data_IF_074628112404
#
_entry.id   IF_074628112404
#
_cell.length_a   1.000
_cell.length_b   1.000
_cell.length_c   1.000
_cell.angle_alpha   90.00
_cell.angle_beta   90.00
_cell.angle_gamma   90.00
#
_symmetry.space_group_name_H-M   'P 1'
#
loop_
_entity.id
_entity.type
_entity.pdbx_description
1 polymer ?
#
# COMPACT_ATOMS: atom_id res chain seq x y z
N UNK A 1 5.59 -21.59 61.91
CA UNK A 1 6.36 -20.47 62.65
C UNK A 1 5.61 -19.38 61.84
N UNK A 2 5.06 -18.61 61.80
CA UNK A 2 3.75 -18.20 62.31
C UNK A 2 4.21 -16.56 62.49
N UNK A 3 2.91 -16.03 61.66
CA UNK A 3 2.38 -14.59 61.82
C UNK A 3 3.56 -13.51 61.06
N UNK A 4 2.76 -12.58 60.52
CA UNK A 4 1.23 -12.07 60.32
C UNK A 4 1.01 -10.95 59.74
N UNK A 5 -0.07 -10.76 58.64
CA UNK A 5 -1.02 -9.53 58.25
C UNK A 5 -0.71 -8.41 58.72
N UNK A 6 -1.03 -7.29 57.70
CA UNK A 6 -1.89 -5.99 58.12
C UNK A 6 -2.43 -5.99 56.54
N UNK A 7 -3.92 -5.73 57.05
CA UNK A 7 -4.79 -5.71 55.94
C UNK A 7 -5.51 -4.49 56.45
N UNK A 8 -6.32 -3.87 55.05
CA UNK A 8 -7.53 -3.08 55.29
C UNK A 8 -7.30 -1.77 54.71
N UNK A 9 -8.69 -1.52 54.07
CA UNK A 9 -9.31 -0.03 53.66
C UNK A 9 -8.94 0.61 52.05
N UNK A 10 -9.69 0.14 51.30
CA UNK A 10 -10.82 0.80 50.70
C UNK A 10 -11.17 2.65 50.87
N UNK A 11 -11.15 3.02 50.10
CA UNK A 11 -12.09 3.98 50.45
C UNK A 11 -12.33 4.92 48.85
N UNK A 12 -13.66 4.85 48.29
CA UNK A 12 -14.12 5.47 47.45
C UNK A 12 -14.19 7.09 47.68
N UNK A 13 -13.54 7.91 46.48
CA UNK A 13 -13.85 9.20 46.84
C UNK A 13 -14.31 9.52 45.34
N UNK A 14 -16.11 9.71 45.01
CA UNK A 14 -16.24 10.57 43.86
C UNK A 14 -15.29 11.92 43.32
N UNK A 15 -14.65 12.04 42.74
CA UNK A 15 -14.59 13.15 42.03
C UNK A 15 -14.73 13.73 40.55
N UNK A 16 -15.75 14.09 40.23
CA UNK A 16 -16.22 14.89 38.83
C UNK A 16 -15.62 15.82 38.99
N UNK A 17 -15.05 16.38 37.59
CA UNK A 17 -14.83 17.60 37.20
C UNK A 17 -15.78 17.43 35.91
N UNK A 18 -16.61 18.58 36.41
CA UNK A 18 -17.33 19.35 35.22
C UNK A 18 -16.13 19.95 34.19
N UNK A 19 -16.54 20.46 32.82
CA UNK A 19 -16.12 21.50 32.53
C UNK A 19 -14.46 21.29 31.59
N UNK A 20 -14.47 20.58 30.74
CA UNK A 20 -13.14 20.62 29.89
C UNK A 20 -14.16 20.79 28.43
N UNK A 21 -13.70 22.40 27.84
CA UNK A 21 -13.85 23.08 26.73
C UNK A 21 -12.84 22.59 26.28
N UNK A 22 -13.27 21.71 24.63
CA UNK A 22 -12.27 21.52 23.38
C UNK A 22 -10.82 22.33 23.36
N UNK A 23 -10.44 21.80 23.60
CA UNK A 23 -8.57 22.24 23.50
C UNK A 23 -8.01 22.38 21.95
N UNK A 24 -8.52 23.75 21.49
CA UNK A 24 -7.89 24.32 20.25
C UNK A 24 -6.58 24.68 20.80
N UNK A 25 -5.34 23.74 19.60
CA UNK A 25 -4.22 24.76 19.43
C UNK A 25 -3.27 24.92 20.81
N UNK A 26 -2.22 24.21 21.20
CA UNK A 26 -1.12 24.06 21.56
C UNK A 26 -0.24 23.27 21.40
N UNK A 27 -0.10 22.37 20.52
CA UNK A 27 1.05 21.67 20.06
C UNK A 27 2.67 22.67 19.60
N UNK A 28 2.05 23.75 19.14
CA UNK A 28 3.48 24.54 18.27
C UNK A 28 4.43 25.00 19.08
N UNK A 29 4.42 24.75 20.74
CA UNK A 29 5.58 25.08 21.25
C UNK A 29 6.63 24.37 22.21
N UNK A 30 6.58 23.66 22.57
CA UNK A 30 7.26 22.38 23.40
C UNK A 30 8.25 21.38 22.47
N UNK A 31 8.60 21.67 21.32
CA UNK A 31 9.71 20.94 20.32
C UNK A 31 11.13 21.51 20.59
N UNK A 32 11.40 22.33 21.20
CA UNK A 32 12.43 22.97 20.88
C UNK A 32 13.14 22.68 22.00
N UNK A 33 12.52 22.10 23.06
CA UNK A 33 13.58 22.05 24.52
C UNK A 33 14.13 20.57 24.27
N UNK A 34 13.09 19.21 23.80
CA UNK A 34 13.19 18.36 24.05
C UNK A 34 14.92 17.63 22.59
N UNK A 35 14.67 18.06 22.00
CA UNK A 35 15.94 18.15 20.90
C UNK A 35 16.96 18.09 21.50
N UNK A 36 17.65 18.77 22.73
CA UNK A 36 19.03 19.16 22.99
C UNK A 36 19.28 17.22 24.15
N UNK A 37 18.64 16.45 24.32
CA UNK A 37 19.22 15.51 25.30
C UNK A 37 19.47 13.87 24.24
N UNK A 38 18.33 14.35 23.31
CA UNK A 38 18.70 13.11 22.68
C UNK A 38 19.88 12.75 21.75
N UNK A 39 21.20 13.45 21.81
CA UNK A 39 22.37 13.26 21.00
C UNK A 39 23.37 12.41 21.72
N UNK A 40 22.55 10.97 21.56
CA UNK A 40 23.65 9.76 21.73
C UNK A 40 23.16 8.91 22.06
N UNK A 41 22.97 8.23 20.80
CA UNK A 41 23.05 6.57 20.53
C UNK A 41 21.91 6.56 19.06
N UNK A 42 23.65 6.58 17.86
CA UNK A 42 23.05 6.17 16.69
C UNK A 42 22.74 4.93 16.39
N UNK A 43 21.64 4.16 16.56
CA UNK A 43 21.04 3.51 15.83
C UNK A 43 19.45 3.85 14.71
N UNK A 44 19.58 4.39 13.52
CA UNK A 44 18.55 4.87 12.69
C UNK A 44 17.46 3.26 12.83
N UNK A 45 16.72 3.62 13.68
CA UNK A 45 15.34 3.20 13.08
C UNK A 45 15.02 3.72 12.30
N UNK A 46 14.89 3.53 10.83
CA UNK A 46 14.49 4.24 10.18
C UNK A 46 12.93 3.91 10.29
N UNK A 47 11.88 4.60 11.39
CA UNK A 47 10.49 4.87 11.40
C UNK A 47 10.11 5.07 9.94
N UNK A 48 9.68 3.73 9.77
CA UNK A 48 8.31 3.71 8.16
C UNK A 48 7.15 4.53 8.82
N UNK A 49 7.03 5.76 7.75
CA UNK A 49 5.68 6.66 7.71
C UNK A 49 5.21 6.10 6.37
N UNK A 50 4.12 6.08 5.96
CA UNK A 50 2.94 5.34 5.49
C UNK A 50 2.60 7.20 4.64
N UNK A 51 2.63 8.00 5.51
CA UNK A 51 2.52 9.54 4.93
C UNK A 51 4.10 10.23 4.59
N UNK A 52 4.88 9.44 4.80
CA UNK A 52 5.81 10.25 4.37
C UNK A 52 5.63 10.12 2.75
N UNK A 53 5.93 11.23 2.00
CA UNK A 53 6.33 11.30 0.49
C UNK A 53 7.54 11.86 0.27
N UNK A 54 8.18 11.04 -0.47
CA UNK A 54 10.06 11.49 -1.15
C UNK A 54 9.48 12.48 -2.02
N UNK A 55 10.66 13.59 -2.27
CA UNK A 55 10.33 14.26 -3.72
C UNK A 55 10.89 13.81 -4.53
N UNK A 56 9.26 13.61 -5.74
CA UNK A 56 9.98 12.49 -7.02
C UNK A 56 10.99 13.22 -8.08
N UNK A 57 10.49 14.10 -8.18
CA UNK A 57 11.67 15.11 -9.16
C UNK A 57 13.21 14.92 -9.33
N UNK A 58 13.86 14.92 -8.41
CA UNK A 58 15.30 14.03 -8.38
C UNK A 58 15.57 12.19 -7.57
N UNK A 59 14.86 12.05 -7.50
CA UNK A 59 14.69 10.99 -7.02
C UNK A 59 14.61 9.60 -8.17
N UNK A 60 15.66 8.95 -7.98
CA UNK A 60 16.22 7.82 -8.79
C UNK A 60 15.79 6.75 -9.13
N UNK A 61 14.50 6.65 -8.24
CA UNK A 61 13.62 5.27 -8.55
C UNK A 61 14.08 4.09 -7.20
N UNK A 62 13.58 2.86 -7.55
CA UNK A 62 14.10 1.89 -6.49
C UNK A 62 15.44 1.37 -7.20
N UNK A 63 16.18 1.49 -6.26
CA UNK A 63 17.36 1.09 -6.33
C UNK A 63 17.32 -0.49 -7.09
N UNK A 64 18.63 -0.35 -8.20
CA UNK A 64 18.80 -1.77 -8.90
C UNK A 64 18.52 -3.34 -7.79
N UNK A 65 18.74 -3.00 -6.70
CA UNK A 65 19.23 -4.62 -5.80
C UNK A 65 17.55 -4.70 -5.61
N UNK A 66 16.67 -3.73 -5.47
CA UNK A 66 15.33 -3.90 -5.07
C UNK A 66 14.95 -4.38 -6.14
N UNK A 67 15.28 -3.47 -7.60
CA UNK A 67 14.34 -4.16 -8.80
C UNK A 67 14.84 -5.27 -9.02
N UNK A 68 15.87 -5.70 -8.74
CA UNK A 68 16.63 -7.38 -8.97
C UNK A 68 16.06 -8.07 -8.07
N UNK A 69 15.45 -7.96 -7.13
CA UNK A 69 14.46 -8.56 -5.98
C UNK A 69 13.43 -9.35 -6.56
N UNK A 70 12.56 -7.81 -7.18
CA UNK A 70 11.43 -7.85 -7.65
C UNK A 70 11.10 -8.51 -8.60
N UNK A 71 12.50 -8.75 -10.07
CA UNK A 71 12.37 -9.47 -10.84
C UNK A 71 13.00 -11.55 -10.54
N UNK A 72 13.31 -11.18 -9.60
CA UNK A 72 13.71 -12.68 -9.06
C UNK A 72 12.56 -13.71 -8.61
N UNK A 73 11.95 -14.75 -9.10
CA UNK A 73 11.48 -15.63 -8.52
C UNK A 73 11.45 -16.38 -7.27
N UNK A 74 10.68 -17.27 -6.49
CA UNK A 74 11.09 -18.34 -5.55
C UNK A 74 11.94 -19.51 -5.95
N UNK A 75 11.44 -19.39 -7.42
CA UNK A 75 11.95 -20.94 -8.18
C UNK A 75 13.54 -20.86 -8.75
N UNK A 76 14.22 -19.27 -8.87
CA UNK A 76 15.53 -19.02 -8.73
C UNK A 76 16.71 -19.53 -7.73
N UNK A 77 15.94 -19.80 -6.14
CA UNK A 77 16.35 -20.22 -5.31
C UNK A 77 17.76 -19.50 -4.89
N UNK A 78 17.15 -18.52 -5.16
CA UNK A 78 18.65 -17.62 -4.46
C UNK A 78 18.34 -16.82 -3.17
N UNK A 79 19.19 -15.99 -2.44
CA UNK A 79 19.01 -15.53 -1.24
C UNK A 79 18.15 -13.95 -1.19
N UNK A 80 17.60 -13.99 -2.74
CA UNK A 80 16.46 -12.56 -2.47
C UNK A 80 15.49 -12.85 -3.33
N UNK A 81 14.41 -13.18 -3.15
CA UNK A 81 13.01 -13.45 -3.94
C UNK A 81 12.07 -11.93 -3.83
N UNK A 82 11.00 -11.93 -4.60
CA UNK A 82 10.09 -11.07 -5.32
C UNK A 82 8.53 -11.51 -3.46
N UNK A 83 8.80 -12.35 -2.68
CA UNK A 83 7.36 -12.81 -2.33
C UNK A 83 6.96 -11.59 -1.42
N UNK A 84 7.90 -10.97 -0.41
CA UNK A 84 7.59 -9.86 0.56
C UNK A 84 7.28 -8.54 -0.26
N UNK A 85 8.00 -8.08 -1.37
CA UNK A 85 7.62 -7.40 -2.64
C UNK A 85 6.31 -7.12 -2.98
N UNK A 86 5.71 -8.70 -3.54
CA UNK A 86 4.62 -8.91 -4.09
C UNK A 86 3.28 -8.77 -2.49
N UNK A 87 3.51 -9.22 -1.97
CA UNK A 87 2.60 -9.20 -0.70
C UNK A 87 2.19 -7.57 -0.29
N UNK A 88 3.35 -6.49 -0.47
CA UNK A 88 2.73 -5.39 -0.09
C UNK A 88 2.74 -4.44 -0.75
N UNK A 89 3.10 -4.81 -2.52
CA UNK A 89 2.59 -4.33 -4.16
C UNK A 89 0.97 -4.79 -4.08
N UNK A 90 0.61 -6.17 -4.16
CA UNK A 90 -1.01 -6.73 -3.87
C UNK A 90 -1.65 -5.98 -3.36
N UNK A 91 -1.36 -5.27 -2.16
CA UNK A 91 -2.14 -4.89 -0.80
C UNK A 91 -2.43 -3.56 -1.76
N UNK A 92 -1.05 -2.96 -1.64
CA UNK A 92 -1.10 -1.29 -2.48
C UNK A 92 -2.28 -1.67 -3.91
N UNK A 93 -1.86 -2.30 -4.29
CA UNK A 93 -2.59 -2.18 -6.02
C UNK A 93 -4.16 -2.64 -5.93
N UNK A 94 -4.83 -3.71 -4.67
CA UNK A 94 -6.17 -3.10 -4.07
C UNK A 94 -6.64 -2.12 -3.74
N UNK A 95 -5.85 -1.64 -2.71
CA UNK A 95 -6.50 -0.42 -1.90
C UNK A 95 -6.00 0.56 -3.17
N UNK A 96 -5.55 1.21 -4.15
CA UNK A 96 -5.31 2.31 -4.76
C UNK A 96 -6.62 1.92 -5.86
N UNK A 97 -6.51 1.02 -6.18
CA UNK A 97 -8.11 0.60 -7.29
C UNK A 97 -9.16 0.71 -6.93
N UNK A 98 -9.46 0.31 -5.28
CA UNK A 98 -10.71 0.57 -5.36
C UNK A 98 -10.70 1.83 -4.51
N UNK A 99 -10.25 2.71 -3.95
CA UNK A 99 -10.19 4.01 -3.20
C UNK A 99 -10.48 4.80 -4.75
N UNK A 100 -9.34 4.34 -6.21
CA UNK A 100 -9.69 5.24 -7.32
C UNK A 100 -11.47 4.97 -7.75
N UNK A 101 -11.84 3.82 -8.08
CA UNK A 101 -12.89 3.06 -8.08
C UNK A 101 -14.16 3.84 -7.11
N UNK A 102 -14.18 3.86 -5.86
CA UNK A 102 -15.19 4.67 -5.05
C UNK A 102 -14.95 5.97 -5.41
N UNK A 103 -14.03 6.67 -5.57
CA UNK A 103 -14.00 7.95 -5.45
C UNK A 103 -14.28 9.04 -6.65
N UNK A 104 -14.26 7.85 -8.11
CA UNK A 104 -14.60 7.84 -9.54
C UNK A 104 -16.11 7.76 -9.89
N UNK A 105 -16.62 6.72 -9.32
CA UNK A 105 -18.02 6.33 -10.02
C UNK A 105 -18.60 6.54 -8.49
N UNK A 106 -19.51 7.94 -8.19
CA UNK A 106 -20.23 8.11 -7.42
C UNK A 106 -21.83 7.52 -7.62
N UNK A 107 -22.55 6.93 -6.29
CA UNK A 107 -23.47 6.09 -7.00
C UNK A 107 -24.09 4.92 -7.35
N UNK A 108 -23.00 4.44 -7.74
CA UNK A 108 -22.35 2.76 -8.02
C UNK A 108 -22.37 1.80 -7.45
N UNK A 109 -23.67 0.81 -7.63
CA UNK A 109 -23.82 0.05 -6.74
C UNK A 109 -22.45 -0.96 -6.09
N UNK A 110 -22.43 -1.81 -5.04
CA UNK A 110 -20.99 -2.47 -4.38
C UNK A 110 -20.53 -3.67 -5.39
N UNK A 111 -21.48 -4.04 -5.61
CA UNK A 111 -21.32 -5.07 -6.54
C UNK A 111 -20.74 -5.04 -7.81
N UNK A 112 -21.19 -4.03 -8.48
CA UNK A 112 -20.51 -3.38 -10.12
C UNK A 112 -19.24 -2.91 -9.50
N UNK A 113 -18.74 -1.93 -8.43
CA UNK A 113 -17.27 -1.74 -7.82
C UNK A 113 -16.47 -2.95 -7.72
N UNK A 114 -16.87 -3.81 -7.34
CA UNK A 114 -16.66 -5.26 -6.35
C UNK A 114 -15.98 -5.81 -7.83
N UNK A 115 -16.68 -5.80 -8.98
CA UNK A 115 -16.20 -6.70 -10.17
C UNK A 115 -15.43 -5.71 -11.63
N UNK A 116 -15.72 -4.94 -11.30
CA UNK A 116 -14.87 -3.22 -11.93
C UNK A 116 -12.99 -3.90 -11.39
N UNK A 117 -13.16 -3.57 -9.86
CA UNK A 117 -11.94 -4.09 -8.64
C UNK A 117 -11.44 -5.18 -9.29
N UNK A 118 -11.97 -6.49 -9.14
CA UNK A 118 -11.87 -8.22 -9.40
C UNK A 118 -11.35 -7.88 -10.99
N UNK A 119 -11.44 -7.18 -11.91
CA UNK A 119 -11.33 -6.91 -13.04
C UNK A 119 -9.59 -6.22 -13.39
N UNK A 120 -9.64 -5.37 -12.93
CA UNK A 120 -8.32 -4.82 -12.54
C UNK A 120 -6.95 -4.88 -12.10
N UNK A 121 -7.20 -5.84 -10.84
CA UNK A 121 -6.73 -6.71 -9.90
C UNK A 121 -6.74 -8.14 -10.26
N UNK A 122 -6.29 -8.74 -11.34
CA UNK A 122 -6.63 -9.66 -12.04
C UNK A 122 -5.42 -10.09 -11.62
N UNK A 123 -4.98 -11.42 -11.82
CA UNK A 123 -3.33 -11.59 -12.47
C UNK A 123 -3.67 -12.19 -14.14
N UNK A 124 -5.08 -12.09 -14.60
CA UNK A 124 -4.70 -11.86 -15.85
C UNK A 124 -4.71 -11.22 -16.42
N UNK A 125 -4.87 -9.74 -16.39
CA UNK A 125 -4.81 -8.62 -16.70
C UNK A 125 -3.28 -7.80 -16.20
N UNK A 126 -2.98 -8.61 -14.72
CA UNK A 126 -0.96 -8.44 -14.30
C UNK A 126 -0.60 -8.68 -15.36
N UNK A 127 -0.68 -10.35 -15.96
CA UNK A 127 -0.17 -10.84 -16.83
C UNK A 127 -0.03 -9.74 -18.00
N UNK A 128 -1.02 -9.89 -18.79
CA UNK A 128 -1.01 -9.06 -20.02
C UNK A 128 -0.62 -7.86 -20.01
N UNK A 129 -0.23 -6.84 -18.84
CA UNK A 129 0.68 -5.87 -18.40
C UNK A 129 1.64 -5.74 -18.91
N UNK A 130 2.46 -6.92 -17.69
CA UNK A 130 3.44 -7.15 -17.51
C UNK A 130 4.46 -7.93 -18.55
N UNK A 131 3.67 -9.12 -19.51
CA UNK A 131 3.39 -8.95 -20.46
C UNK A 131 4.32 -7.97 -21.89
N UNK A 132 3.45 -6.85 -22.15
CA UNK A 132 3.37 -5.47 -22.92
C UNK A 132 4.61 -4.88 -22.36
N UNK A 133 5.27 -5.13 -21.29
CA UNK A 133 6.34 -4.18 -20.93
C UNK A 133 7.97 -5.63 -20.91
N UNK A 134 7.21 -6.41 -21.43
CA UNK A 134 8.41 -7.58 -21.51
C UNK A 134 9.19 -8.22 -20.03
N UNK A 135 8.11 -8.02 -19.16
CA UNK A 135 9.05 -8.37 -17.70
C UNK A 135 9.64 -10.06 -18.02
N UNK A 136 8.81 -10.82 -18.30
CA UNK A 136 9.36 -11.73 -18.67
C UNK A 136 10.90 -12.27 -18.93
N UNK A 137 11.30 -11.57 -19.67
CA UNK A 137 12.22 -11.46 -20.46
C UNK A 137 13.62 -11.43 -19.27
N UNK A 138 12.91 -10.67 -18.77
CA UNK A 138 13.71 -9.68 -17.29
C UNK A 138 14.08 -10.69 -15.98
N UNK A 139 13.03 -11.43 -16.18
CA UNK A 139 12.63 -12.15 -14.74
C UNK A 139 13.39 -13.36 -14.90
N UNK A 140 14.60 -13.87 -13.60
CA UNK A 140 15.16 -14.81 -12.94
C UNK A 140 14.25 -16.16 -12.59
N UNK A 141 14.33 -16.92 -13.11
CA UNK A 141 13.13 -17.79 -12.46
C UNK A 141 13.44 -19.35 -11.95
N UNK A 142 14.60 -19.20 -12.59
CA UNK A 142 15.21 -20.74 -12.35
C UNK A 142 17.03 -20.64 -12.01
N UNK A 143 17.68 -21.14 -10.69
CA UNK A 143 18.48 -21.00 -10.06
C UNK A 143 19.90 -21.14 -11.01
N UNK A 144 20.25 -20.01 -10.59
CA UNK A 144 22.14 -19.78 -11.74
C UNK A 144 22.86 -20.76 -11.25
N UNK A 145 23.23 -21.93 -12.71
CA UNK A 145 24.23 -22.86 -12.15
C UNK A 145 25.36 -22.97 -13.67
N UNK A 146 26.28 -22.60 -13.01
CA UNK A 146 27.24 -22.31 -14.52
C UNK A 146 28.22 -23.47 -14.99
N UNK A 147 27.14 -24.43 -14.84
CA UNK A 147 27.79 -25.64 -15.85
C UNK A 147 26.48 -26.48 -16.59
N UNK A 148 25.69 -25.81 -16.47
CA UNK A 148 23.74 -25.91 -16.93
C UNK A 148 23.21 -25.09 -17.85
N UNK A 149 23.24 -23.90 -17.10
CA UNK A 149 22.81 -22.71 -17.70
C UNK A 149 23.65 -21.11 -18.26
N UNK A 150 24.85 -21.25 -17.63
CA UNK A 150 25.34 -20.05 -18.16
C UNK A 150 25.67 -19.78 -19.67
N UNK A 151 25.65 -18.83 -20.17
CA UNK A 151 26.38 -18.99 -21.52
C UNK A 151 27.17 -17.27 -21.52
N UNK A 152 28.25 -17.46 -22.30
CA UNK A 152 29.16 -15.72 -22.15
C UNK A 152 28.60 -14.95 -22.90
N UNK A 153 28.38 -13.38 -22.65
CA UNK A 153 27.85 -12.22 -22.92
C UNK A 153 28.50 -12.75 -25.14
N UNK A 154 27.14 -12.54 -25.87
CA UNK A 154 27.71 -12.67 -27.20
C UNK A 154 27.36 -13.69 -28.07
N UNK A 155 26.99 -14.97 -26.82
CA UNK A 155 26.88 -16.55 -27.39
C UNK A 155 25.85 -16.55 -27.91
N UNK A 156 25.43 -16.69 -29.17
CA UNK A 156 24.23 -17.00 -29.64
C UNK A 156 24.02 -18.76 -30.10
N UNK A 157 23.22 -18.93 -29.47
CA UNK A 157 22.92 -20.98 -29.47
C UNK A 157 22.59 -20.56 -31.00
N UNK A 158 23.22 -22.08 -31.73
CA UNK A 158 22.15 -21.86 -32.92
C UNK A 158 21.19 -22.71 -32.97
N UNK A 159 20.25 -22.10 -33.52
CA UNK A 159 18.84 -22.26 -33.89
C UNK A 159 18.46 -24.10 -34.08
N UNK A 160 19.46 -24.82 -34.57
CA UNK A 160 19.11 -26.42 -34.53
C UNK A 160 19.15 -26.81 -34.03
N UNK A 161 19.91 -26.56 -32.64
CA UNK A 161 19.77 -27.22 -31.22
C UNK A 161 18.24 -26.70 -30.57
N UNK A 162 18.12 -25.57 -30.79
CA UNK A 162 17.08 -24.92 -29.93
C UNK A 162 15.52 -26.14 -30.13
N UNK A 163 15.41 -26.11 -31.14
CA UNK A 163 14.42 -27.68 -31.57
C UNK A 163 14.28 -28.98 -31.00
N UNK A 164 16.16 -29.26 -31.26
CA UNK A 164 16.05 -30.89 -30.70
C UNK A 164 16.42 -30.62 -28.81
N UNK A 165 16.63 -29.28 -28.37
CA UNK A 165 16.20 -29.35 -27.47
C UNK A 165 14.91 -28.82 -26.44
N UNK A 166 13.99 -28.25 -27.29
CA UNK A 166 12.48 -28.22 -26.87
C UNK A 166 12.40 -29.31 -26.81
N UNK A 167 12.44 -30.65 -27.69
CA UNK A 167 11.58 -31.74 -28.06
C UNK A 167 12.27 -32.55 -27.16
N UNK A 168 13.57 -32.41 -26.25
CA UNK A 168 13.93 -33.11 -24.88
C UNK A 168 13.92 -32.60 -23.69
N UNK A 169 12.99 -31.32 -23.46
CA UNK A 169 12.49 -30.56 -22.63
C UNK A 169 14.20 -29.92 -21.59
N UNK A 170 15.30 -30.28 -22.08
CA UNK A 170 16.39 -29.71 -21.69
C UNK A 170 16.57 -28.08 -21.99
N UNK A 171 15.74 -27.51 -21.36
CA UNK A 171 15.64 -26.71 -21.84
C UNK A 171 17.45 -25.20 -21.35
N UNK A 172 18.21 -24.66 -22.43
CA UNK A 172 19.71 -24.36 -21.68
C UNK A 172 19.52 -23.19 -21.59
N UNK A 173 18.25 -22.64 -22.36
CA UNK A 173 18.36 -20.94 -22.12
C UNK A 173 17.64 -20.47 -22.16
N UNK A 174 15.90 -21.21 -22.87
CA UNK A 174 14.05 -21.01 -22.76
C UNK A 174 13.84 -20.70 -21.10
N UNK A 175 13.74 -19.48 -20.46
CA UNK A 175 13.01 -19.69 -19.12
C UNK A 175 11.45 -19.64 -19.04
N UNK A 176 10.95 -21.15 -18.91
CA UNK A 176 9.50 -20.99 -18.90
C UNK A 176 8.83 -20.16 -17.87
N UNK A 177 8.44 -18.79 -17.85
CA UNK A 177 8.08 -18.39 -16.69
C UNK A 177 6.16 -18.37 -17.11
N UNK A 178 5.63 -18.93 -15.79
CA UNK A 178 4.26 -19.11 -16.04
C UNK A 178 3.59 -17.83 -15.96
N UNK A 179 2.41 -17.41 -16.33
CA UNK A 179 1.78 -16.44 -16.58
C UNK A 179 1.49 -15.77 -15.50
N UNK A 180 1.08 -16.71 -13.93
CA UNK A 180 0.87 -16.06 -12.25
C UNK A 180 2.12 -15.94 -12.48
N UNK A 181 3.61 -15.74 -12.40
CA UNK A 181 5.07 -15.15 -11.72
C UNK A 181 5.22 -13.83 -12.87
N UNK A 182 4.40 -13.83 -13.47
CA UNK A 182 4.50 -12.71 -14.61
C UNK A 182 3.94 -11.51 -13.72
N UNK A 183 2.21 -11.87 -13.35
CA UNK A 183 1.67 -11.34 -12.74
C UNK A 183 1.91 -11.40 -11.38
N UNK A 184 2.51 -11.91 -9.91
CA UNK A 184 3.19 -11.46 -9.12
C UNK A 184 4.17 -10.58 -9.20
N UNK A 185 5.24 -10.40 -10.08
CA UNK A 185 6.24 -10.01 -11.04
C UNK A 185 5.81 -8.30 -10.52
N UNK A 186 4.96 -8.04 -11.51
CA UNK A 186 3.99 -6.90 -11.45
C UNK A 186 3.60 -6.75 -10.25
N UNK A 187 3.08 -7.09 -9.23
CA UNK A 187 2.84 -6.77 -7.51
C UNK A 187 4.21 -6.12 -6.93
N UNK A 188 4.88 -7.30 -7.30
CA UNK A 188 6.53 -7.31 -6.72
C UNK A 188 7.29 -5.96 -7.29
N UNK A 189 6.96 -5.76 -8.77
CA UNK A 189 7.44 -4.15 -8.98
C UNK A 189 6.62 -2.87 -8.18
N UNK A 190 5.39 -2.97 -8.65
CA UNK A 190 4.64 -2.29 -7.64
C UNK A 190 5.22 -1.59 -6.29
N UNK A 191 4.94 -2.95 -5.39
CA UNK A 191 5.50 -2.89 -4.07
C UNK A 191 6.83 -2.23 -3.92
N UNK A 192 8.07 -2.67 -5.07
CA UNK A 192 9.39 -2.16 -5.16
C UNK A 192 9.09 -0.29 -5.11
N UNK A 193 8.18 0.08 -6.16
CA UNK A 193 7.86 1.77 -5.90
C UNK A 193 7.43 2.24 -4.93
N UNK A 194 6.42 1.35 -4.03
CA UNK A 194 5.62 1.84 -2.96
C UNK A 194 7.09 2.23 -1.77
N UNK A 195 7.71 1.35 -1.67
CA UNK A 195 9.38 1.55 -0.51
C UNK A 195 9.95 2.25 -0.99
N UNK A 196 10.12 2.50 -2.55
CA UNK A 196 11.25 3.52 -2.55
C UNK A 196 11.17 5.10 -3.18
N UNK A 197 9.67 4.73 -3.26
CA UNK A 197 9.22 6.24 -4.14
C UNK A 197 7.96 6.55 -3.88
N UNK A 198 7.55 5.75 -2.21
CA UNK A 198 5.88 6.35 -1.74
C UNK A 198 4.91 5.68 -2.33
N UNK A 199 3.89 6.85 -1.62
CA UNK A 199 2.64 6.11 -2.87
C UNK A 199 2.51 6.82 -3.48
N UNK A 200 3.10 8.12 -3.95
CA UNK A 200 2.86 8.86 -5.35
C UNK A 200 3.14 8.02 -6.95
N UNK A 201 4.80 7.63 -6.28
CA UNK A 201 5.53 6.74 -7.30
C UNK A 201 4.90 5.81 -7.49
N UNK A 202 4.47 4.84 -6.76
CA UNK A 202 3.71 3.68 -6.96
C UNK A 202 2.55 3.95 -7.89
N UNK A 203 1.64 4.97 -7.37
CA UNK A 203 0.62 5.41 -8.40
C UNK A 203 0.97 6.04 -10.05
N UNK A 204 2.44 6.73 -10.24
CA UNK A 204 2.90 6.94 -11.15
C UNK A 204 3.28 5.70 -11.82
N UNK A 205 3.66 5.03 -11.16
CA UNK A 205 3.90 3.65 -12.09
C UNK A 205 2.97 2.49 -12.52
N UNK A 206 1.99 2.71 -11.49
CA UNK A 206 0.89 1.87 -11.82
C UNK A 206 0.01 2.27 -13.52
N UNK A 207 0.06 3.60 -13.13
CA UNK A 207 -0.62 4.53 -14.54
C UNK A 207 0.90 4.29 -15.78
N UNK A 208 2.00 4.25 -15.14
CA UNK A 208 2.34 3.68 -16.65
C UNK A 208 2.57 2.49 -17.28
N UNK A 209 2.08 1.49 -16.20
CA UNK A 209 1.96 0.04 -16.60
C UNK A 209 0.82 -0.29 -17.60
N UNK A 210 -0.32 1.14 -17.07
CA UNK A 210 -1.40 1.14 -18.03
C UNK A 210 -2.92 0.71 -17.15
N UNK A 211 -2.62 0.99 -15.60
CA UNK A 211 -3.92 0.88 -14.79
C UNK A 211 -3.88 2.36 -14.09
N UNK A 212 -5.21 2.55 -14.54
CA UNK A 212 -6.24 3.73 -14.08
C UNK A 212 -6.65 4.44 -12.55
N UNK A 213 -5.58 4.80 -12.08
CA UNK A 213 -5.40 4.88 -10.62
C UNK A 213 -5.61 6.59 -10.49
N UNK A 214 -5.38 7.63 -11.80
CA UNK A 214 -5.27 8.94 -11.22
C UNK A 214 -6.37 9.29 -11.75
N UNK A 215 -6.61 10.24 -11.11
CA UNK A 215 -8.09 11.33 -12.39
C UNK A 215 -7.06 12.69 -12.84
N UNK A 216 -5.90 13.52 -12.46
CA UNK A 216 -4.89 13.71 -12.72
C UNK A 216 -3.67 13.67 -13.09
N UNK A 217 -2.99 14.05 -14.12
CA UNK A 217 -1.43 14.17 -13.80
C UNK A 217 -0.71 15.67 -13.41
N UNK A 218 -1.79 16.53 -12.63
CA UNK A 218 -0.93 17.50 -12.30
C UNK A 218 -0.29 16.99 -10.87
N UNK A 219 0.74 17.45 -10.75
CA UNK A 219 1.74 17.55 -9.76
C UNK A 219 1.36 17.72 -8.33
N UNK A 220 0.62 18.55 -8.19
CA UNK A 220 0.07 19.32 -7.33
C UNK A 220 -1.20 18.07 -6.58
N UNK A 221 -1.87 17.74 -7.27
CA UNK A 221 -3.23 16.81 -6.87
C UNK A 221 -2.65 15.12 -7.01
N UNK A 222 -1.64 14.72 -7.67
CA UNK A 222 -1.08 13.57 -7.85
C UNK A 222 -2.27 12.72 -6.56
N UNK A 223 -2.72 12.01 -6.98
CA UNK A 223 -2.44 10.96 -5.26
C UNK A 223 -3.37 11.34 -4.56
N UNK A 224 -4.37 12.46 -4.60
CA UNK A 224 -5.51 13.37 -3.83
C UNK A 224 -6.72 12.87 -4.37
N UNK A 225 -7.51 11.70 -4.38
CA UNK A 225 -9.03 11.42 -4.83
C UNK A 225 -9.94 12.10 -3.41
N UNK A 226 -10.81 12.75 -4.48
CA UNK A 226 -11.76 14.05 -3.81
C UNK A 226 -12.81 12.53 -3.17
N UNK A 227 -13.35 12.11 -1.52
CA UNK A 227 -14.19 11.48 -2.06
C UNK A 227 -15.57 11.99 -2.15
N UNK A 228 -16.30 10.76 -2.57
CA UNK A 228 -17.83 11.44 -2.84
C UNK A 228 -18.57 12.15 -1.99
N UNK A 229 -19.00 13.01 -1.69
CA UNK A 229 -20.47 13.39 -1.09
C UNK A 229 -21.25 12.62 -0.39
N UNK A 230 -21.53 12.93 0.84
CA UNK A 230 -22.39 11.63 1.32
C UNK A 230 -23.67 11.91 1.01
N UNK A 231 -24.15 10.59 0.59
CA UNK A 231 -25.69 10.59 0.31
C UNK A 231 -26.66 11.37 1.20
N UNK A 232 -26.42 10.80 2.45
CA UNK A 232 -27.64 11.29 3.46
C UNK A 232 -28.11 12.70 3.09
N UNK A 233 -27.21 13.46 3.02
CA UNK A 233 -27.68 15.17 3.24
C UNK A 233 -27.89 15.68 2.05
N UNK A 234 -28.08 15.25 0.61
CA UNK A 234 -28.04 15.70 -0.92
C UNK A 234 -29.54 15.86 -1.04
N UNK A 235 -30.53 15.67 -0.80
CA UNK A 235 -31.69 15.85 -0.73
C UNK A 235 -32.65 16.56 0.52
N UNK A 236 -32.01 16.97 1.38
CA UNK A 236 -33.06 17.86 2.12
C UNK A 236 -32.71 18.59 2.27
N UNK A 237 -33.77 19.91 2.70
CA UNK A 237 -33.75 21.52 2.26
C UNK A 237 -32.98 21.76 4.10
N UNK A 238 -33.01 21.11 4.80
CA UNK A 238 -32.35 21.22 6.33
C UNK A 238 -31.05 19.88 6.71
N UNK A 239 -30.25 19.97 5.94
CA UNK A 239 -29.85 18.50 5.92
C UNK A 239 -28.33 18.62 7.20
N UNK A 240 -28.04 20.23 8.03
CA UNK A 240 -26.95 20.31 8.83
C UNK A 240 -28.40 19.89 10.23
N UNK A 241 -29.33 20.28 10.34
CA UNK A 241 -30.35 20.52 11.47
C UNK A 241 -30.63 18.77 11.76
N UNK A 242 -31.05 17.79 10.51
CA UNK A 242 -31.11 16.64 10.77
C UNK A 242 -30.07 15.58 10.34
N UNK A 243 -29.06 15.81 10.57
CA UNK A 243 -27.48 15.62 10.47
C UNK A 243 -27.40 15.67 11.94
N UNK A 244 -27.59 16.99 12.77
CA UNK A 244 -27.35 17.02 14.18
C UNK A 244 -28.24 15.95 14.87
N UNK A 245 -29.41 15.76 14.67
CA UNK A 245 -30.55 14.51 14.79
C UNK A 245 -29.82 13.59 15.39
N UNK A 246 -29.31 12.87 13.97
CA UNK A 246 -28.99 11.51 13.88
C UNK A 246 -27.95 11.24 14.55
N UNK A 247 -27.39 12.07 14.65
CA UNK A 247 -25.96 12.21 15.61
C UNK A 247 -25.95 12.19 17.12
N UNK A 248 -27.30 12.54 17.14
CA UNK A 248 -27.27 12.48 18.91
C UNK A 248 -26.81 11.15 19.70
N UNK A 249 -26.05 11.56 20.74
CA UNK A 249 -24.71 10.28 21.49
C UNK A 249 -23.97 10.03 20.93
N UNK A 250 -23.56 10.72 19.63
CA UNK A 250 -22.19 10.00 19.16
C UNK A 250 -20.94 11.24 19.63
N UNK A 251 -21.40 11.95 20.82
CA UNK A 251 -20.25 12.76 20.99
C UNK A 251 -19.73 11.71 22.16
N UNK A 252 -20.41 10.57 22.73
CA UNK A 252 -19.42 9.82 23.97
C UNK A 252 -18.71 8.83 23.00
N UNK A 253 -19.34 8.69 21.43
CA UNK A 253 -18.23 7.58 20.88
C UNK A 253 -17.28 8.36 20.93
N UNK A 254 -17.15 9.63 19.93
CA UNK A 254 -16.17 10.40 19.82
C UNK A 254 -14.62 10.75 20.91
N UNK A 255 -15.36 10.91 22.12
CA UNK A 255 -14.72 10.67 23.30
C UNK A 255 -13.96 9.80 23.77
N UNK A 256 -14.50 8.75 23.84
CA UNK A 256 -14.25 7.13 23.58
C UNK A 256 -12.98 6.93 22.68
N UNK A 257 -13.03 6.85 21.71
CA UNK A 257 -12.32 7.53 20.44
C UNK A 257 -11.26 8.46 20.46
N UNK A 258 -11.07 9.22 21.26
CA UNK A 258 -10.86 10.42 21.44
C UNK A 258 -10.04 11.23 19.93
N UNK A 259 -11.15 11.11 19.40
CA UNK A 259 -10.96 11.48 17.71
C UNK A 259 -12.32 12.67 17.49
N UNK A 260 -12.17 13.76 16.90
CA UNK A 260 -13.49 14.39 16.42
C UNK A 260 -13.38 14.31 15.10
N UNK A 261 -14.41 13.94 14.00
CA UNK A 261 -14.53 13.74 12.98
C UNK A 261 -14.97 15.45 12.39
N UNK A 262 -13.78 15.93 11.12
CA UNK A 262 -14.25 17.25 10.32
C UNK A 262 -15.97 17.06 9.83
N UNK A 263 -15.47 15.90 9.02
CA UNK A 263 -17.27 15.43 8.24
C UNK A 263 -17.83 14.26 8.89
N UNK A 264 -18.72 15.17 9.80
CA UNK A 264 -19.63 13.91 10.82
C UNK A 264 -20.69 13.18 9.43
N UNK A 265 -20.84 13.16 8.93
CA UNK A 265 -21.67 12.64 7.67
C UNK A 265 -21.28 10.95 7.53
N UNK A 266 -19.91 11.28 7.04
CA UNK A 266 -19.20 10.02 7.00
C UNK A 266 -18.88 8.85 8.29
N UNK A 267 -19.11 9.45 9.14
CA UNK A 267 -19.41 8.72 10.18
C UNK A 267 -20.53 8.23 10.12
N UNK A 268 -21.63 9.28 10.05
CA UNK A 268 -23.00 8.64 10.26
C UNK A 268 -23.19 7.27 9.37
N UNK A 269 -22.68 7.67 8.13
CA UNK A 269 -22.99 6.35 6.79
C UNK A 269 -22.15 5.14 7.73
N UNK A 270 -20.90 5.45 8.20
CA UNK A 270 -20.10 4.36 8.62
C UNK A 270 -21.25 3.70 9.70
N UNK A 271 -22.01 3.70 10.40
CA UNK A 271 -22.58 3.27 10.97
C UNK A 271 -24.21 2.39 10.64
N UNK A 272 -24.02 3.00 9.49
CA UNK A 272 -25.87 2.51 9.22
C UNK A 272 -26.06 2.12 8.26
#
# INVERSE_FOLDING_TARGET
>A
YGLSDINVLSNNTSFMPEDNKCIKNEIHKNNKTIDSINKVNDAQTETFSFDFQPDLNYHPGPSPSILLQALTTSNANDGINLERLETIGDSFLKYAVTAYLYCTHNNVHEGILSDLRSNHVSNLNLYRLGKLKMFGERMISTKFEPRSNWLPPCFIEPHKLEKAVINSNISITQHIINDKSIADCVEALIGAYLISCGNRGALLFMSWLGIRVLNTLDDSKLGYLKPPSSSILHNINDSEGELTKLMDGFESFEQHLGYCFQDRSYLLQAMT
#
